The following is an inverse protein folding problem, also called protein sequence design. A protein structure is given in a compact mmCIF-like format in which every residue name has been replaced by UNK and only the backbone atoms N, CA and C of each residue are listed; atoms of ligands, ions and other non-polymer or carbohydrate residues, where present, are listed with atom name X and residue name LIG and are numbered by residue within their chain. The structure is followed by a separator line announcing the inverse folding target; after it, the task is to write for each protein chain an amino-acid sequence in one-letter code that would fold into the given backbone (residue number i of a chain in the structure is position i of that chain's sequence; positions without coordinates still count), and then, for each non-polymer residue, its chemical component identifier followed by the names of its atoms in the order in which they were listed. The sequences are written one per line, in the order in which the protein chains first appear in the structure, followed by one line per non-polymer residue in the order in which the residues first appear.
data_IF_215482225967
#
_entry.id   IF_215482225967
#
_cell.length_a   1.000
_cell.length_b   1.000
_cell.length_c   1.000
_cell.angle_alpha   90.00
_cell.angle_beta   90.00
_cell.angle_gamma   90.00
#
_symmetry.space_group_name_H-M   'P 1'
#
loop_
_entity.id
_entity.type
_entity.pdbx_description
1 polymer ?
#
# COMPACT_ATOMS: atom_id res chain seq x y z
N UNK A 1 -14.94 27.41 -1.65
CA UNK A 1 -14.92 26.76 -3.17
C UNK A 1 -14.42 25.07 -3.06
N UNK A 2 -14.60 23.88 -3.35
CA UNK A 2 -14.44 22.70 -3.57
C UNK A 2 -14.09 21.65 -2.00
N UNK A 3 -14.47 21.22 -1.79
CA UNK A 3 -14.52 19.68 -1.66
C UNK A 3 -13.27 18.71 -1.75
N UNK A 4 -12.49 17.25 -1.34
CA UNK A 4 -13.47 16.40 -0.51
C UNK A 4 -12.38 15.54 -0.05
N UNK A 5 -12.85 14.52 0.68
CA UNK A 5 -11.84 13.72 0.89
C UNK A 5 -11.02 13.24 1.69
N UNK A 6 -11.05 13.26 3.25
CA UNK A 6 -9.84 12.31 3.75
C UNK A 6 -10.45 10.91 3.36
N UNK A 7 -10.33 10.80 2.34
CA UNK A 7 -10.25 9.14 2.06
C UNK A 7 -8.90 8.48 2.09
N UNK A 8 -8.22 7.47 2.33
CA UNK A 8 -6.53 7.96 2.19
C UNK A 8 -6.84 7.12 0.74
N UNK A 9 -6.31 8.12 -0.12
CA UNK A 9 -6.22 7.03 -2.00
C UNK A 9 -5.00 6.12 -1.89
N UNK A 10 -5.27 5.16 -1.40
CA UNK A 10 -4.85 3.99 -1.87
C UNK A 10 -4.07 4.11 -3.53
N UNK A 11 -2.86 3.81 -4.16
CA UNK A 11 -2.42 4.08 -5.11
C UNK A 11 -1.73 2.75 -5.58
N UNK A 12 -1.67 1.65 -6.08
CA UNK A 12 -0.64 0.84 -6.94
C UNK A 12 -0.45 0.77 -8.03
N UNK A 13 0.64 0.14 -8.73
CA UNK A 13 0.48 0.06 -9.90
C UNK A 13 -0.04 -1.46 -9.87
N UNK A 14 -0.61 -1.67 -11.47
CA UNK A 14 -1.12 -3.33 -11.96
C UNK A 14 -0.39 -4.28 -11.53
N UNK A 15 1.27 -4.22 -11.47
CA UNK A 15 1.95 -5.33 -11.14
C UNK A 15 2.03 -5.51 -9.33
N UNK A 16 2.05 -4.57 -8.66
CA UNK A 16 1.94 -4.46 -7.22
C UNK A 16 0.52 -4.91 -6.44
N UNK A 17 -0.62 -4.77 -7.36
CA UNK A 17 -1.86 -5.02 -7.28
C UNK A 17 -2.00 -6.39 -7.54
N UNK A 18 -1.94 -7.31 -8.38
CA UNK A 18 -1.73 -8.72 -8.68
C UNK A 18 -0.67 -9.30 -7.68
N UNK A 19 0.37 -9.03 -7.84
CA UNK A 19 1.00 -9.49 -6.72
C UNK A 19 0.06 -9.50 -5.22
N UNK A 20 0.17 -8.28 -4.57
CA UNK A 20 -0.93 -8.35 -3.12
C UNK A 20 -2.24 -9.11 -3.33
N UNK A 21 -2.73 -9.35 -4.61
CA UNK A 21 -3.93 -10.22 -4.66
C UNK A 21 -3.29 -11.88 -3.98
N UNK A 22 -2.81 -12.32 -5.09
CA UNK A 22 -2.15 -13.73 -4.63
C UNK A 22 -1.44 -13.75 -3.30
N UNK A 23 -0.60 -12.78 -2.64
CA UNK A 23 -0.13 -13.21 -1.45
C UNK A 23 -1.24 -12.83 -0.63
N UNK A 24 -2.29 -12.06 -0.66
CA UNK A 24 -3.61 -12.16 -0.07
C UNK A 24 -4.16 -13.73 0.01
N UNK A 25 -4.48 -14.21 -0.90
CA UNK A 25 -4.97 -15.70 -0.98
C UNK A 25 -4.14 -16.19 0.13
N UNK A 26 -2.79 -16.30 -0.35
CA UNK A 26 -2.22 -16.94 0.64
C UNK A 26 -2.46 -16.76 2.10
N UNK A 27 -1.89 -15.33 2.30
CA UNK A 27 -2.37 -15.28 4.16
C UNK A 27 -4.11 -15.67 4.25
N UNK A 28 -4.70 -15.29 3.53
CA UNK A 28 -5.89 -15.99 4.26
C UNK A 28 -5.96 -17.29 4.51
N UNK A 29 -5.21 -18.26 3.49
CA UNK A 29 -5.28 -19.74 3.99
C UNK A 29 -4.40 -19.92 5.49
N UNK A 30 -3.95 -18.82 6.16
CA UNK A 30 -3.11 -19.19 7.44
C UNK A 30 -3.97 -18.18 8.22
N UNK A 31 -4.91 -17.94 7.86
CA UNK A 31 -5.72 -17.32 8.61
C UNK A 31 -4.32 -15.70 9.71
N UNK A 32 -4.01 -15.17 8.32
CA UNK A 32 -2.82 -14.37 9.01
C UNK A 32 -3.57 -12.86 9.52
N UNK A 33 -3.32 -12.05 10.63
CA UNK A 33 -4.03 -10.84 11.22
C UNK A 33 -3.99 -10.12 10.05
N UNK A 34 -3.14 -9.48 9.31
CA UNK A 34 -3.38 -8.57 8.16
C UNK A 34 -4.54 -8.42 7.18
N UNK A 35 -4.76 -9.89 6.76
CA UNK A 35 -6.00 -9.88 5.85
C UNK A 35 -7.04 -9.20 5.63
N UNK A 36 -8.02 -8.49 7.37
CA UNK A 36 -8.81 -7.85 7.00
C UNK A 36 -8.45 -6.45 6.28
N UNK A 37 -7.37 -5.98 6.90
CA UNK A 37 -7.37 -4.62 6.99
C UNK A 37 -6.39 -4.45 5.23
N UNK A 38 -5.70 -5.68 5.09
CA UNK A 38 -4.98 -5.61 3.25
C UNK A 38 -7.12 -6.04 2.13
N UNK A 39 -7.65 -6.70 2.61
CA UNK A 39 -8.63 -6.42 1.81
C UNK A 39 -9.37 -5.03 1.59
N UNK A 40 -9.39 -4.55 3.32
CA UNK A 40 -10.01 -3.02 2.80
C UNK A 40 -9.47 -1.97 2.06
N UNK A 41 -7.98 -2.01 2.03
CA UNK A 41 -7.17 -1.25 1.09
C UNK A 41 -7.56 -1.62 -0.24
N UNK A 42 -7.28 -3.15 -0.67
CA UNK A 42 -7.33 -3.22 -1.90
C UNK A 42 -8.49 -2.85 -2.91
N UNK A 43 -9.98 -2.85 -1.86
CA UNK A 43 -11.22 -2.49 -2.04
C UNK A 43 -11.27 -1.33 -2.53
N UNK A 44 -10.11 -0.17 -1.85
CA UNK A 44 -10.16 1.19 -2.32
C UNK A 44 -9.15 1.63 -2.78
N UNK A 45 -7.91 0.68 -3.76
CA UNK A 45 -7.31 1.59 -4.31
C UNK A 45 -7.69 1.71 -5.88
N UNK A 46 -6.94 2.73 -6.06
CA UNK A 46 -7.13 2.94 -7.50
C UNK A 46 -5.73 2.20 -8.20
N UNK A 47 -5.58 1.55 -9.14
CA UNK A 47 -4.89 0.56 -10.03
C UNK A 47 -4.25 1.50 -10.94
N UNK A 48 -2.84 2.35 -10.63
CA UNK A 48 -2.36 3.33 -11.60
C UNK A 48 -1.23 2.56 -12.44
N UNK A 49 -1.03 3.74 -13.72
CA UNK A 49 0.37 3.12 -14.66
C UNK A 49 1.73 3.84 -13.67
N UNK A 50 2.63 3.39 -13.55
CA UNK A 50 3.66 3.02 -13.18
C UNK A 50 4.68 4.25 -13.22
N UNK A 51 4.35 5.08 -14.87
CA UNK A 51 4.61 6.02 -15.05
C UNK A 51 4.22 7.36 -14.90
N UNK A 52 2.62 7.18 -13.62
CA UNK A 52 2.12 7.71 -13.20
C UNK A 52 1.94 8.03 -11.43
N UNK A 53 3.03 7.25 -11.27
CA UNK A 53 3.52 7.16 -9.70
C UNK A 53 4.90 8.35 -9.33
N UNK A 54 3.91 9.19 -8.29
CA UNK A 54 4.72 10.26 -7.73
C UNK A 54 6.02 9.48 -7.00
N UNK A 55 7.36 10.23 -6.70
CA UNK A 55 8.23 9.80 -6.15
C UNK A 55 7.79 9.99 -4.83
N UNK A 56 7.04 10.40 -4.12
CA UNK A 56 6.12 10.48 -2.79
C UNK A 56 5.17 8.92 -2.35
N UNK A 57 5.29 8.34 -3.33
CA UNK A 57 4.35 7.47 -3.42
C UNK A 57 5.38 5.64 -3.37
N UNK A 58 5.05 4.88 -2.32
CA UNK A 58 6.16 3.88 -1.78
C UNK A 58 4.72 2.82 -2.71
N UNK A 59 5.68 1.98 -3.21
CA UNK A 59 5.53 1.07 -4.34
C UNK A 59 5.97 -0.34 -3.56
N UNK A 60 5.67 -1.62 -4.18
CA UNK A 60 6.09 -2.45 -3.76
C UNK A 60 7.98 -2.59 -4.34
N UNK A 61 8.69 -3.33 -3.87
CA UNK A 61 10.18 -3.21 -3.49
C UNK A 61 10.77 -1.54 -3.41
N UNK A 62 10.37 -0.75 -3.02
CA UNK A 62 11.07 0.43 -2.02
C UNK A 62 11.13 0.67 -1.34
N UNK A 63 12.67 1.13 -1.13
CA UNK A 63 13.40 1.36 -0.40
C UNK A 63 13.02 2.40 0.73
N UNK A 64 12.49 2.02 1.98
CA UNK A 64 12.01 2.92 2.98
C UNK A 64 13.47 3.48 3.75
N UNK A 65 13.19 4.54 3.98
CA UNK A 65 13.70 5.02 5.49
C UNK A 65 12.85 5.68 6.35
N UNK A 66 12.56 4.91 7.97
CA UNK A 66 11.99 5.74 8.82
C UNK A 66 12.35 5.57 10.17
N UNK A 67 11.24 6.58 10.25
CA UNK A 67 11.84 6.63 11.91
C UNK A 67 10.63 6.64 12.85
N UNK A 68 10.67 6.04 14.41
CA UNK A 68 9.87 5.88 15.54
C UNK A 68 9.89 6.74 15.92
N UNK A 69 8.69 7.88 16.60
CA UNK A 69 8.93 9.22 16.77
C UNK A 69 10.09 9.89 16.75
N UNK A 70 10.74 10.70 17.93
CA UNK A 70 11.80 11.18 17.79
C UNK A 70 13.25 10.72 17.28
N UNK A 71 13.50 8.82 17.29
CA UNK A 71 14.37 8.37 16.84
C UNK A 71 15.31 8.64 16.26
N UNK A 72 16.43 7.55 15.79
CA UNK A 72 17.08 7.56 15.02
C UNK A 72 16.17 6.99 13.84
N UNK A 73 16.61 6.76 12.20
CA UNK A 73 16.08 6.92 10.93
C UNK A 73 16.59 5.22 11.32
N UNK A 74 16.01 4.67 10.62
CA UNK A 74 15.59 3.13 10.28
C UNK A 74 15.57 2.82 8.94
N UNK A 75 15.84 1.57 8.48
CA UNK A 75 15.77 0.74 7.09
C UNK A 75 15.05 -0.07 7.23
N UNK A 76 13.94 -0.06 6.39
CA UNK A 76 12.94 -1.30 6.23
C UNK A 76 13.00 -2.21 5.40
#
# INVERSE_FOLDING_TARGET
METAMTGANFRLTTKDFAVLEIMLERWRAFADPIVPMLEEKLSKAEVVAIDSVGSDIVTLNSRLVFRVDAGHAEHA
#
